data_IF_398290058473
#
_entry.id   IF_398290058473
#
_cell.length_a   1.000
_cell.length_b   1.000
_cell.length_c   1.000
_cell.angle_alpha   90.00
_cell.angle_beta   90.00
_cell.angle_gamma   90.00
#
_symmetry.space_group_name_H-M   'P 1'
#
loop_
_entity.id
_entity.type
_entity.pdbx_description
1 polymer ?
#
# COMPACT_ATOMS: atom_id res chain seq x y z
N UNK A 1 28.98 -34.11 18.15
CA UNK A 1 28.92 -34.86 19.12
C UNK A 1 27.59 -35.52 19.51
N UNK A 2 27.34 -36.50 20.06
CA UNK A 2 26.42 -37.85 20.53
C UNK A 2 25.82 -37.70 21.71
N UNK A 3 24.59 -37.45 21.97
CA UNK A 3 23.73 -37.11 23.03
C UNK A 3 23.37 -38.72 23.95
N UNK A 4 22.73 -39.14 25.03
CA UNK A 4 22.44 -40.10 25.36
C UNK A 4 21.60 -40.74 24.87
N UNK A 5 20.61 -40.46 23.94
CA UNK A 5 19.57 -40.93 23.42
C UNK A 5 20.14 -41.43 21.50
N UNK A 6 21.33 -41.56 21.65
CA UNK A 6 21.51 -42.31 20.67
C UNK A 6 22.04 -40.88 19.62
N UNK A 7 21.04 -39.96 19.41
CA UNK A 7 21.31 -39.06 18.45
C UNK A 7 22.55 -38.07 18.13
N UNK A 8 22.88 -37.78 16.57
CA UNK A 8 24.28 -36.72 16.49
C UNK A 8 23.42 -35.55 16.55
N UNK A 9 24.48 -34.86 17.22
CA UNK A 9 23.89 -33.18 17.02
C UNK A 9 25.36 -32.58 16.54
N UNK A 10 25.00 -31.79 15.27
CA UNK A 10 25.90 -31.20 14.46
C UNK A 10 25.68 -29.74 14.81
N UNK A 11 26.56 -28.87 15.67
CA UNK A 11 26.69 -27.84 15.83
C UNK A 11 27.86 -27.19 15.41
N UNK A 12 27.16 -25.94 14.21
CA UNK A 12 28.47 -25.12 13.86
C UNK A 12 28.46 -23.58 13.78
N UNK A 13 29.78 -22.50 14.38
CA UNK A 13 29.85 -21.79 14.87
C UNK A 13 31.36 -21.78 14.27
N UNK A 14 31.47 -20.18 14.08
CA UNK A 14 33.10 -20.02 13.46
C UNK A 14 33.57 -19.84 15.22
N UNK A 15 33.57 -19.19 16.02
CA UNK A 15 33.80 -18.47 17.56
C UNK A 15 33.22 -19.45 18.44
N UNK A 16 34.25 -19.86 19.41
CA UNK A 16 33.79 -20.48 20.90
C UNK A 16 32.75 -19.66 21.43
N UNK A 17 32.16 -18.89 21.99
CA UNK A 17 30.77 -18.01 22.49
C UNK A 17 29.72 -18.59 21.40
N UNK A 18 29.85 -18.47 20.37
CA UNK A 18 28.56 -18.94 19.62
C UNK A 18 28.52 -20.50 19.50
N UNK A 19 29.54 -21.22 19.40
CA UNK A 19 29.15 -23.00 19.67
C UNK A 19 28.44 -23.27 20.78
N UNK A 20 28.79 -22.14 21.78
CA UNK A 20 28.06 -22.71 23.30
C UNK A 20 26.29 -22.09 23.15
N UNK A 21 26.25 -20.84 22.69
CA UNK A 21 24.91 -20.79 22.78
C UNK A 21 24.03 -21.69 21.43
N UNK A 22 24.76 -21.86 20.09
CA UNK A 22 24.26 -22.97 19.22
C UNK A 22 24.00 -24.26 20.25
N UNK A 23 25.22 -25.12 20.41
CA UNK A 23 24.92 -26.05 21.94
C UNK A 23 23.05 -25.73 22.98
N UNK A 24 23.46 -24.66 23.39
CA UNK A 24 22.47 -24.25 24.31
C UNK A 24 21.36 -24.67 23.62
N UNK A 25 20.95 -23.61 22.76
CA UNK A 25 19.94 -23.59 22.02
C UNK A 25 19.30 -25.02 21.42
N UNK A 26 20.12 -25.43 21.43
CA UNK A 26 19.71 -27.30 20.39
C UNK A 26 19.16 -28.08 22.05
N UNK A 27 19.85 -28.00 22.62
CA UNK A 27 19.82 -28.75 24.15
C UNK A 27 18.22 -28.23 24.91
N UNK A 28 18.04 -27.17 24.67
CA UNK A 28 16.98 -26.37 25.38
C UNK A 28 15.70 -27.27 24.59
N UNK A 29 16.11 -27.04 22.76
CA UNK A 29 14.58 -27.73 22.34
C UNK A 29 14.44 -29.21 22.65
N UNK A 30 15.51 -29.74 23.08
CA UNK A 30 15.77 -31.68 23.38
C UNK A 30 14.42 -32.14 24.49
N UNK A 31 14.61 -30.61 25.66
CA UNK A 31 13.72 -31.34 26.54
C UNK A 31 12.53 -31.23 26.47
N UNK A 32 12.07 -32.36 27.28
CA UNK A 32 10.52 -32.36 26.96
C UNK A 32 9.86 -31.52 27.70
N UNK A 33 8.97 -30.64 26.93
CA UNK A 33 7.99 -29.87 27.67
C UNK A 33 6.96 -30.67 29.01
N UNK A 34 7.63 -30.56 29.82
CA UNK A 34 6.71 -31.39 30.97
C UNK A 34 5.24 -30.67 31.13
N UNK A 35 4.44 -31.38 30.65
CA UNK A 35 2.92 -31.43 31.24
C UNK A 35 3.00 -31.16 32.61
N UNK A 36 1.64 -29.61 32.66
CA UNK A 36 1.78 -29.43 34.04
C UNK A 36 0.53 -30.54 34.48
N UNK A 37 1.18 -31.57 35.13
CA UNK A 37 0.15 -32.37 36.41
C UNK A 37 1.57 -32.58 36.95
N UNK A 38 2.14 -32.24 38.31
CA UNK A 38 2.53 -32.95 39.33
C UNK A 38 2.19 -31.54 40.50
N UNK A 39 1.12 -30.96 41.08
CA UNK A 39 0.95 -30.43 41.92
C UNK A 39 -0.11 -30.67 42.65
N UNK A 40 -0.38 -31.94 43.28
CA UNK A 40 -1.10 -31.96 44.64
C UNK A 40 -1.01 -33.72 45.28
N UNK A 41 0.20 -33.55 46.01
CA UNK A 41 0.18 -34.87 47.28
C UNK A 41 0.46 -34.30 48.64
N UNK A 42 -0.51 -34.40 49.57
CA UNK A 42 -0.72 -34.37 50.45
C UNK A 42 -2.19 -33.48 51.28
N UNK A 43 -3.47 -34.45 50.72
CA UNK A 43 -3.82 -35.01 51.72
C UNK A 43 -5.66 -35.26 52.09
N UNK A 44 -6.17 -35.67 53.15
CA UNK A 44 -6.52 -37.24 52.91
C UNK A 44 -7.90 -37.89 52.90
N UNK A 45 -8.03 -39.36 52.86
CA UNK A 45 -9.10 -40.06 52.54
C UNK A 45 -10.28 -39.45 52.68
N UNK A 46 -11.66 -39.48 51.38
CA UNK A 46 -12.92 -40.01 51.49
C UNK A 46 -13.38 -40.95 50.59
N UNK A 47 -14.18 -42.26 51.11
CA UNK A 47 -15.05 -42.97 50.18
C UNK A 47 -15.46 -42.64 48.88
N UNK A 48 -15.38 -43.41 47.95
CA UNK A 48 -16.59 -43.54 47.00
C UNK A 48 -17.48 -44.08 47.34
N UNK A 49 -18.48 -43.31 45.84
CA UNK A 49 -19.60 -44.33 45.42
C UNK A 49 -20.43 -43.18 44.67
N UNK A 50 -20.59 -44.36 43.35
CA UNK A 50 -20.32 -44.53 42.04
C UNK A 50 -20.92 -43.55 40.91
N UNK A 51 -20.44 -42.50 40.17
CA UNK A 51 -20.73 -42.37 38.33
C UNK A 51 -21.87 -42.39 38.07
N UNK A 52 -22.31 -40.99 37.30
CA UNK A 52 -23.52 -40.70 36.46
C UNK A 52 -21.95 -40.05 35.22
N UNK A 53 -21.93 -41.19 34.13
CA UNK A 53 -20.98 -40.75 33.65
C UNK A 53 -20.89 -39.95 32.23
N UNK A 54 -22.68 -39.17 31.79
CA UNK A 54 -23.01 -38.72 31.09
C UNK A 54 -22.93 -36.92 31.64
N UNK A 55 -22.45 -36.76 32.79
CA UNK A 55 -22.34 -35.33 33.12
C UNK A 55 -20.75 -34.87 32.96
N UNK A 56 -19.45 -35.67 32.84
CA UNK A 56 -18.40 -35.74 32.73
C UNK A 56 -18.19 -34.89 30.79
N UNK A 57 -18.55 -35.92 30.17
CA UNK A 57 -18.69 -35.41 28.62
C UNK A 57 -18.99 -34.10 28.26
N UNK A 58 -20.46 -33.49 28.99
CA UNK A 58 -20.90 -31.78 28.63
C UNK A 58 -19.71 -31.21 29.35
N UNK A 59 -19.19 -31.17 30.79
CA UNK A 59 -18.15 -31.24 31.34
C UNK A 59 -17.66 -30.42 30.61
N UNK A 60 -16.47 -31.49 30.24
CA UNK A 60 -15.28 -31.73 29.45
C UNK A 60 -15.41 -30.85 28.47
N UNK A 61 -16.51 -30.77 27.44
CA UNK A 61 -16.33 -30.14 26.27
C UNK A 61 -16.81 -28.59 26.67
N UNK A 62 -17.61 -27.82 27.75
CA UNK A 62 -17.88 -26.98 28.14
C UNK A 62 -16.44 -26.10 28.64
N UNK A 63 -15.29 -27.08 29.36
CA UNK A 63 -14.45 -26.29 29.85
C UNK A 63 -13.39 -26.12 28.83
N UNK A 64 -13.63 -27.34 27.90
CA UNK A 64 -12.77 -26.90 26.37
C UNK A 64 -13.01 -25.92 25.77
N UNK A 65 -14.09 -25.88 25.07
CA UNK A 65 -14.63 -24.04 24.91
C UNK A 65 -14.77 -22.85 25.41
N UNK A 66 -14.78 -23.18 27.08
CA UNK A 66 -14.35 -21.53 27.91
C UNK A 66 -13.09 -21.52 27.40
N UNK A 67 -12.12 -22.40 28.02
CA UNK A 67 -10.60 -22.03 27.67
C UNK A 67 -10.35 -21.25 26.73
N UNK A 68 -10.87 -21.80 25.29
CA UNK A 68 -10.44 -21.19 24.08
C UNK A 68 -11.19 -19.83 23.97
N UNK A 69 -12.07 -19.67 24.58
CA UNK A 69 -13.11 -18.08 24.69
C UNK A 69 -11.92 -16.97 26.09
N UNK A 70 -11.65 -17.68 27.14
CA UNK A 70 -11.20 -17.32 27.74
C UNK A 70 -9.61 -16.64 27.33
N UNK A 71 -8.91 -17.11 26.48
CA UNK A 71 -7.96 -17.02 26.30
C UNK A 71 -8.01 -16.07 25.03
N UNK A 72 -9.55 -15.94 24.64
CA UNK A 72 -10.11 -14.56 23.47
C UNK A 72 -10.27 -13.33 24.35
N UNK A 73 -10.60 -13.54 25.41
CA UNK A 73 -11.44 -12.27 26.30
C UNK A 73 -9.73 -11.92 27.63
N UNK A 74 -8.32 -12.30 27.63
CA UNK A 74 -7.53 -11.71 28.08
C UNK A 74 -7.53 -10.41 28.01
N UNK A 75 -7.43 -9.57 29.20
CA UNK A 75 -7.59 -8.47 29.46
C UNK A 75 -7.09 -7.30 28.35
N UNK A 76 -7.01 -6.59 27.16
CA UNK A 76 -6.11 -6.62 25.88
C UNK A 76 -5.95 -5.16 26.54
N UNK A 77 -4.53 -4.47 26.74
CA UNK A 77 -3.62 -3.16 26.80
C UNK A 77 -4.18 -2.48 26.07
N UNK A 78 -4.10 -1.15 26.08
CA UNK A 78 -4.58 -0.35 25.13
C UNK A 78 -3.34 0.64 25.04
N UNK A 79 -2.77 0.85 23.72
CA UNK A 79 -1.72 1.81 23.52
C UNK A 79 -2.62 2.90 22.57
N UNK A 80 -2.30 4.68 23.20
CA UNK A 80 -2.61 5.32 22.39
C UNK A 80 -1.97 6.06 21.74
N UNK A 81 -2.39 6.44 20.28
CA UNK A 81 -1.28 7.25 19.84
C UNK A 81 -1.79 8.47 18.73
N UNK A 82 -1.09 8.81 17.88
CA UNK A 82 -1.22 10.22 17.36
C UNK A 82 -0.81 9.94 16.46
N UNK A 83 -1.43 9.78 14.97
CA UNK A 83 -1.27 9.89 13.63
C UNK A 83 -1.69 10.48 13.07
N UNK A 84 -1.20 11.21 11.63
CA UNK A 84 -1.70 11.77 10.51
C UNK A 84 -3.01 10.74 10.24
N UNK A 85 -3.96 11.74 10.14
CA UNK A 85 -5.22 10.84 9.53
C UNK A 85 -5.35 10.32 8.04
N UNK A 86 -4.62 10.82 7.01
CA UNK A 86 -4.46 10.12 6.07
C UNK A 86 -3.75 8.59 6.55
N UNK A 87 -2.56 8.13 7.22
CA UNK A 87 -2.40 6.74 7.69
C UNK A 87 -3.07 5.89 8.34
N UNK A 88 -4.41 6.71 9.31
CA UNK A 88 -5.35 6.03 10.17
C UNK A 88 -6.64 5.36 9.38
N UNK A 89 -6.79 6.23 8.14
CA UNK A 89 -7.05 6.10 7.00
C UNK A 89 -6.81 4.61 6.08
N UNK A 90 -5.72 4.95 5.69
CA UNK A 90 -4.96 3.61 5.06
C UNK A 90 -5.04 2.61 5.83
N UNK A 91 -4.49 2.54 7.48
CA UNK A 91 -5.25 1.27 8.42
C UNK A 91 -6.32 0.46 8.44
N UNK A 92 -7.58 1.49 8.09
CA UNK A 92 -9.35 1.24 7.60
C UNK A 92 -9.35 0.39 6.70
N UNK A 93 -8.75 0.98 5.46
CA UNK A 93 -8.78 0.44 3.80
C UNK A 93 -8.35 -1.05 4.15
N UNK A 94 -7.02 -1.43 4.78
CA UNK A 94 -6.28 -2.36 5.27
C UNK A 94 -7.59 -3.03 5.76
N UNK A 95 -7.90 -3.08 6.60
CA UNK A 95 -8.36 -3.56 7.61
C UNK A 95 -10.25 -4.17 6.70
N UNK A 96 -10.13 -3.40 5.92
CA UNK A 96 -11.67 -3.89 5.02
C UNK A 96 -11.25 -4.65 3.97
N UNK A 97 -9.91 -4.08 3.26
CA UNK A 97 -9.51 -5.43 2.36
C UNK A 97 -9.14 -6.59 2.51
N UNK A 98 -8.95 -6.49 4.17
CA UNK A 98 -8.42 -8.36 4.65
C UNK A 98 -9.92 -8.76 5.20
N UNK A 99 -11.19 -7.90 5.27
CA UNK A 99 -12.40 -8.55 5.88
C UNK A 99 -11.78 -8.57 7.37
N UNK A 100 -11.28 -7.76 8.18
CA UNK A 100 -10.99 -8.17 9.62
C UNK A 100 -11.56 -6.64 10.17
N UNK A 101 -11.80 -6.23 11.35
CA UNK A 101 -11.99 -4.76 12.17
C UNK A 101 -10.55 -4.26 12.25
N UNK A 102 -10.77 -3.22 11.98
CA UNK A 102 -9.51 -2.30 12.48
C UNK A 102 -8.50 -2.26 13.79
N UNK A 103 -9.60 -2.77 14.73
CA UNK A 103 -8.62 -3.01 15.63
C UNK A 103 -7.92 -4.26 15.16
N UNK A 104 -8.08 -5.44 14.98
CA UNK A 104 -7.35 -6.54 14.67
C UNK A 104 -6.40 -6.13 13.39
N UNK A 105 -6.79 -5.52 12.47
CA UNK A 105 -5.69 -4.87 11.76
C UNK A 105 -4.53 -4.08 12.46
N UNK A 106 -4.96 -2.94 12.76
CA UNK A 106 -3.81 -2.24 13.71
C UNK A 106 -3.53 -3.24 14.43
N UNK A 107 -3.51 -3.90 15.19
CA UNK A 107 -3.01 -4.73 16.07
C UNK A 107 -1.77 -5.85 15.48
N UNK A 108 -2.01 -6.53 14.30
CA UNK A 108 -1.69 -7.33 13.80
C UNK A 108 -0.10 -6.66 13.10
N UNK A 109 -0.51 -4.99 12.15
CA UNK A 109 0.15 -4.33 11.89
C UNK A 109 1.48 -3.95 12.30
N UNK A 110 0.73 -3.70 13.58
CA UNK A 110 1.74 -3.25 15.17
C UNK A 110 3.05 -4.63 15.53
N UNK A 111 1.86 -5.20 15.64
CA UNK A 111 3.04 -6.61 16.23
C UNK A 111 4.06 -7.10 15.31
N UNK A 112 3.13 -6.91 13.76
CA UNK A 112 4.49 -7.46 12.99
C UNK A 112 5.72 -6.00 12.09
N UNK A 113 5.01 -4.98 12.76
CA UNK A 113 6.10 -3.27 12.42
C UNK A 113 7.30 -4.15 13.43
N UNK A 114 6.85 -4.12 14.87
CA UNK A 114 8.13 -4.67 16.63
C UNK A 114 8.61 -5.65 15.72
N UNK A 115 8.07 -6.48 15.44
CA UNK A 115 9.36 -8.26 15.16
C UNK A 115 10.33 -7.67 13.42
N UNK A 116 9.87 -6.87 13.12
CA UNK A 116 10.85 -5.84 11.81
C UNK A 116 11.45 -5.46 12.36
N UNK A 117 11.51 -4.62 13.46
CA UNK A 117 12.49 -3.78 13.97
C UNK A 117 12.94 -4.63 15.04
N UNK A 118 12.78 -5.60 15.31
CA UNK A 118 14.08 -6.40 16.27
C UNK A 118 14.58 -6.72 15.66
N UNK A 119 14.22 -7.24 14.32
CA UNK A 119 15.15 -8.44 13.24
C UNK A 119 16.14 -7.04 12.60
N UNK A 120 15.40 -5.80 12.02
CA UNK A 120 16.60 -4.85 11.77
C UNK A 120 17.51 -4.06 12.32
N UNK A 121 17.02 -3.90 13.46
CA UNK A 121 18.50 -3.46 14.65
C UNK A 121 19.32 -4.11 14.52
N UNK A 122 19.39 -5.89 14.48
CA UNK A 122 20.23 -6.54 14.30
C UNK A 122 21.46 -6.80 13.83
N UNK A 123 21.31 -5.84 12.56
CA UNK A 123 22.21 -5.47 11.31
C UNK A 123 22.45 -3.60 10.85
N UNK A 124 21.17 -3.13 11.64
CA UNK A 124 21.12 -1.44 11.54
C UNK A 124 20.83 -0.70 12.73
N UNK A 125 21.76 0.89 12.78
CA UNK A 125 21.76 1.02 13.92
C UNK A 125 19.66 1.27 14.39
N UNK A 126 19.46 1.08 15.36
CA UNK A 126 18.39 1.60 16.43
C UNK A 126 17.85 3.18 15.70
N UNK A 127 18.80 3.91 15.96
CA UNK A 127 18.88 5.38 15.93
C UNK A 127 18.52 5.69 14.28
N UNK A 128 19.36 5.08 13.49
CA UNK A 128 18.97 5.04 12.38
C UNK A 128 17.70 4.62 11.52
N UNK A 129 17.23 3.58 12.53
CA UNK A 129 15.81 3.08 11.56
C UNK A 129 14.66 3.71 12.20
N UNK A 130 15.13 4.26 13.92
CA UNK A 130 13.94 5.04 14.18
C UNK A 130 13.69 6.15 13.12
N UNK A 131 14.48 7.13 13.04
CA UNK A 131 14.96 8.25 11.91
C UNK A 131 14.06 8.03 10.55
N UNK A 132 14.24 6.76 10.30
CA UNK A 132 14.37 6.64 8.71
C UNK A 132 12.14 6.09 8.67
N UNK A 133 11.71 5.68 10.05
CA UNK A 133 10.47 5.44 10.47
C UNK A 133 9.80 6.75 10.91
N UNK A 134 10.09 7.69 10.93
CA UNK A 134 9.87 9.19 11.36
C UNK A 134 9.38 9.28 10.47
N UNK A 135 10.38 9.64 9.34
CA UNK A 135 10.06 10.12 7.89
C UNK A 135 9.05 9.33 7.32
N UNK A 136 9.23 8.06 6.83
CA UNK A 136 7.73 7.45 6.66
C UNK A 136 6.71 7.79 7.39
N UNK A 137 6.54 8.15 8.76
CA UNK A 137 5.08 8.59 9.54
C UNK A 137 5.36 10.10 8.73
N UNK A 138 5.43 10.87 8.95
CA UNK A 138 5.70 12.41 8.44
C UNK A 138 5.42 12.34 6.96
N UNK A 139 5.52 11.62 5.72
CA UNK A 139 5.32 12.02 4.90
C UNK A 139 4.06 11.18 4.24
N UNK A 140 3.21 10.57 5.16
CA UNK A 140 1.89 10.47 5.07
C UNK A 140 1.13 11.93 4.98
N UNK A 141 -0.06 12.31 3.66
CA UNK A 141 -0.53 13.35 3.19
C UNK A 141 -1.56 14.17 4.84
N UNK A 142 -1.42 15.54 4.43
CA UNK A 142 -2.02 16.33 5.42
C UNK A 142 -0.91 16.98 6.64
N UNK A 143 -1.70 17.88 7.20
CA UNK A 143 -1.33 18.34 8.58
C UNK A 143 -2.12 17.67 9.54
N UNK A 144 -3.45 17.55 9.21
CA UNK A 144 -4.24 16.59 10.16
C UNK A 144 -4.24 15.78 11.11
N UNK A 145 -4.10 15.50 12.42
CA UNK A 145 -3.55 14.48 12.91
C UNK A 145 -4.70 14.03 14.06
N UNK A 146 -4.83 12.81 13.99
CA UNK A 146 -5.69 12.65 15.13
C UNK A 146 -5.42 11.22 16.61
N UNK A 147 -6.26 11.51 17.01
CA UNK A 147 -5.49 10.54 18.38
C UNK A 147 -6.68 8.97 18.14
N UNK A 148 -6.13 7.88 18.54
CA UNK A 148 -6.87 6.69 18.72
C UNK A 148 -6.02 5.38 19.20
N UNK A 149 -6.57 4.50 19.45
CA UNK A 149 -6.21 3.39 20.53
C UNK A 149 -6.20 2.19 19.86
N UNK A 150 -4.89 1.38 19.69
CA UNK A 150 -4.95 0.27 19.64
C UNK A 150 -4.81 -0.63 20.81
N UNK A 151 -5.51 -1.76 20.94
CA UNK A 151 -5.78 -2.93 22.06
C UNK A 151 -5.07 -4.20 21.15
N UNK A 152 -4.67 -4.42 22.19
CA UNK A 152 -3.15 -5.81 22.03
C UNK A 152 -3.15 -6.13 23.99
N UNK A 153 -2.44 -7.62 23.30
CA UNK A 153 -2.10 -8.31 24.26
C UNK A 153 -0.80 -7.78 25.53
N UNK A 154 -0.92 -8.29 26.25
CA UNK A 154 -0.10 -7.52 27.69
C UNK A 154 1.57 -7.65 27.37
N UNK A 155 1.75 -8.62 26.26
CA UNK A 155 3.19 -9.17 26.08
C UNK A 155 3.40 -7.75 24.99
N UNK A 156 3.03 -7.83 23.88
CA UNK A 156 2.90 -6.92 23.06
C UNK A 156 3.16 -5.53 23.47
N UNK A 157 2.09 -4.91 24.21
CA UNK A 157 2.18 -3.43 24.66
C UNK A 157 3.67 -3.66 25.77
N UNK A 158 3.91 -4.40 26.55
CA UNK A 158 5.06 -4.17 27.51
C UNK A 158 6.42 -4.27 26.84
N UNK A 159 6.55 -5.14 25.49
CA UNK A 159 7.59 -4.63 24.25
C UNK A 159 8.17 -3.96 24.10
N UNK A 160 6.68 -3.01 23.28
CA UNK A 160 7.41 -2.03 22.99
C UNK A 160 7.20 -0.89 23.66
N UNK A 161 6.74 -0.55 25.04
CA UNK A 161 6.51 0.45 25.98
C UNK A 161 8.54 0.22 26.47
N UNK A 162 8.99 -1.23 26.35
CA UNK A 162 10.18 -1.66 26.99
C UNK A 162 11.11 -0.91 25.65
N UNK A 163 10.71 -1.24 24.55
CA UNK A 163 12.07 -0.50 23.32
C UNK A 163 11.51 0.73 23.14
N UNK A 164 10.67 1.60 23.52
CA UNK A 164 10.37 2.81 23.10
C UNK A 164 11.13 3.74 24.40
N UNK A 165 11.32 2.98 26.02
CA UNK A 165 12.17 4.02 26.72
C UNK A 165 13.44 3.56 26.34
N UNK A 166 13.67 2.53 25.76
CA UNK A 166 15.41 1.83 25.27
C UNK A 166 16.03 3.00 24.64
N UNK A 167 15.16 3.38 23.80
CA UNK A 167 15.67 4.83 22.41
C UNK A 167 15.23 6.11 22.90
N UNK A 168 14.51 6.27 24.48
CA UNK A 168 14.35 7.46 24.61
C UNK A 168 12.56 8.26 23.76
N UNK A 169 12.29 7.80 23.37
CA UNK A 169 11.06 8.07 22.76
C UNK A 169 9.72 7.60 23.82
N UNK A 170 8.36 8.64 23.19
CA UNK A 170 7.17 8.51 23.81
C UNK A 170 6.74 6.86 22.82
N UNK A 171 5.42 6.20 23.64
CA UNK A 171 5.28 4.87 23.83
C UNK A 171 4.04 5.17 22.03
N UNK A 172 3.44 6.35 22.08
CA UNK A 172 2.67 6.97 21.27
C UNK A 172 3.63 7.25 19.88
N UNK A 173 4.87 7.61 20.09
CA UNK A 173 5.58 8.36 18.41
C UNK A 173 6.19 7.18 18.02
N UNK A 174 6.69 6.29 19.26
CA UNK A 174 7.18 4.53 18.60
C UNK A 174 6.25 3.66 18.34
N UNK A 175 4.88 3.79 18.31
CA UNK A 175 3.99 3.16 17.78
C UNK A 175 3.78 3.76 16.79
N UNK A 176 3.56 4.73 16.40
CA UNK A 176 3.50 5.47 14.91
C UNK A 176 4.21 4.91 14.30
N UNK A 177 5.79 5.26 14.29
CA UNK A 177 6.60 4.90 13.59
C UNK A 177 6.89 3.21 12.92
N UNK A 178 6.25 2.61 14.06
CA UNK A 178 6.59 1.57 13.81
C UNK A 178 5.43 0.79 12.88
N UNK A 179 4.20 1.40 13.21
CA UNK A 179 2.94 1.56 12.44
C UNK A 179 3.37 1.57 10.74
N UNK A 180 3.70 3.04 10.30
CA UNK A 180 4.08 3.16 9.44
C UNK A 180 5.22 2.65 8.88
N UNK A 181 6.11 2.62 9.03
CA UNK A 181 6.91 1.09 8.41
C UNK A 181 6.03 -0.36 8.28
N UNK A 182 5.65 -0.86 9.11
CA UNK A 182 4.67 -1.96 8.97
C UNK A 182 3.33 -1.62 7.71
N UNK A 183 3.17 -0.47 7.50
CA UNK A 183 2.24 -0.34 6.32
C UNK A 183 2.76 -0.07 5.07
N UNK A 184 4.18 0.43 5.21
CA UNK A 184 5.35 0.12 3.89
C UNK A 184 5.30 -0.92 3.53
N UNK A 185 5.29 -2.05 4.23
CA UNK A 185 6.15 -3.28 3.83
C UNK A 185 4.59 -4.27 3.94
N UNK A 186 3.05 -3.79 3.91
CA UNK A 186 2.12 -4.38 3.84
C UNK A 186 1.61 -4.51 2.46
N UNK A 187 1.61 -6.09 1.81
CA UNK A 187 0.60 -5.88 0.47
C UNK A 187 -0.55 -5.23 0.38
N UNK A 188 -1.03 -5.56 1.27
CA UNK A 188 -2.60 -4.97 1.09
C UNK A 188 -2.93 -3.28 1.02
N UNK A 189 -1.24 -2.49 1.91
CA UNK A 189 -1.27 -1.18 2.20
C UNK A 189 -0.84 -0.96 0.72
N UNK A 190 0.37 -1.95 0.04
CA UNK A 190 0.55 -1.55 -1.65
C UNK A 190 -0.37 -1.34 -2.12
N UNK A 191 -1.38 -2.42 -2.41
CA UNK A 191 -2.51 -2.62 -3.09
C UNK A 191 -3.31 -1.61 -2.97
N UNK A 192 -3.61 -0.90 -1.79
CA UNK A 192 -4.31 -0.22 -1.65
C UNK A 192 -4.18 1.37 -2.10
N UNK A 193 -2.77 1.50 -2.06
CA UNK A 193 -2.25 2.54 -2.77
C UNK A 193 -2.00 2.63 -4.24
N UNK A 194 -1.93 1.19 -4.91
CA UNK A 194 -2.05 1.23 -6.30
C UNK A 194 -3.78 1.10 -6.82
N UNK A 195 -4.44 1.11 -5.92
CA UNK A 195 -5.99 1.22 -6.55
C UNK A 195 -6.22 2.64 -6.34
N UNK A 196 -5.92 3.70 -5.30
CA UNK A 196 -5.76 5.07 -5.36
C UNK A 196 -4.80 6.12 -6.11
N UNK A 197 -3.96 5.09 -6.20
CA UNK A 197 -2.87 6.23 -7.64
C UNK A 197 -3.07 5.64 -8.59
N UNK A 198 -4.08 4.56 -9.26
CA UNK A 198 -4.70 4.34 -10.32
C UNK A 198 -5.96 4.91 -10.44
N UNK A 199 -5.95 6.34 -10.96
CA UNK A 199 -7.22 7.06 -11.02
C UNK A 199 -7.72 6.20 -11.71
N UNK A 200 -8.81 5.53 -11.10
CA UNK A 200 -9.95 4.75 -11.62
C UNK A 200 -10.53 5.38 -12.94
N UNK A 201 -9.29 5.09 -14.27
CA UNK A 201 -9.92 5.56 -15.40
C UNK A 201 -11.38 4.54 -15.82
N UNK A 202 -12.63 4.99 -15.12
CA UNK A 202 -13.53 4.07 -15.93
C UNK A 202 -14.44 4.18 -17.26
N UNK A 203 -14.43 3.33 -17.78
CA UNK A 203 -14.77 3.09 -18.90
C UNK A 203 -15.66 4.46 -19.42
N UNK A 204 -16.53 4.65 -17.75
CA UNK A 204 -17.61 5.53 -18.08
C UNK A 204 -16.99 7.17 -17.90
N UNK A 205 -16.07 7.44 -17.41
CA UNK A 205 -15.27 8.79 -17.78
C UNK A 205 -14.34 8.69 -18.65
N UNK A 206 -14.20 8.10 -19.36
CA UNK A 206 -13.67 7.99 -20.93
C UNK A 206 -14.29 8.41 -22.05
N UNK A 207 -15.32 7.76 -21.46
CA UNK A 207 -16.91 8.38 -22.57
C UNK A 207 -17.28 9.32 -22.45
N UNK A 208 -17.15 9.60 -21.39
CA UNK A 208 -17.60 11.38 -20.93
C UNK A 208 -16.41 12.08 -21.57
N UNK A 209 -15.59 11.85 -20.85
CA UNK A 209 -14.50 12.89 -21.99
C UNK A 209 -14.00 12.82 -23.04
N UNK A 210 -14.55 11.51 -24.04
CA UNK A 210 -14.72 11.60 -25.13
C UNK A 210 -15.98 12.54 -25.89
N UNK A 211 -17.39 12.77 -25.04
CA UNK A 211 -17.78 12.85 -25.70
C UNK A 211 -17.81 14.85 -25.45
N UNK A 212 -16.93 15.05 -24.32
CA UNK A 212 -16.76 16.71 -23.83
C UNK A 212 -15.34 17.02 -25.06
N UNK A 213 -14.89 15.64 -25.31
CA UNK A 213 -13.79 16.63 -26.18
C UNK A 213 -14.46 16.81 -28.05
N UNK A 214 -15.70 15.58 -27.86
CA UNK A 214 -16.00 16.16 -29.42
C UNK A 214 -17.08 17.28 -29.60
N UNK A 215 -17.60 17.39 -28.44
CA UNK A 215 -18.82 18.67 -28.26
C UNK A 215 -17.79 20.62 -28.35
N UNK A 216 -16.32 19.96 -28.10
CA UNK A 216 -15.57 21.15 -28.44
C UNK A 216 -14.53 20.83 -29.26
N UNK A 217 -14.50 20.17 -30.20
CA UNK A 217 -14.03 20.09 -31.89
C UNK A 217 -14.46 20.72 -32.26
N UNK A 218 -13.84 21.09 -33.83
CA UNK A 218 -14.34 21.28 -34.64
C UNK A 218 -14.32 23.08 -34.85
N UNK A 219 -15.60 23.81 -35.12
CA UNK A 219 -15.31 25.59 -34.75
C UNK A 219 -15.30 25.71 -33.32
N UNK A 220 -15.66 24.89 -32.21
CA UNK A 220 -15.47 25.45 -30.97
C UNK A 220 -13.96 25.29 -30.60
N UNK A 221 -13.11 24.49 -30.90
CA UNK A 221 -11.57 24.55 -31.19
C UNK A 221 -11.31 26.01 -31.20
N UNK A 222 -11.63 27.03 -31.81
CA UNK A 222 -10.94 28.17 -31.95
C UNK A 222 -11.41 29.03 -30.52
N UNK A 223 -12.09 29.10 -29.53
CA UNK A 223 -12.46 28.80 -28.16
C UNK A 223 -11.23 28.43 -27.47
N UNK A 224 -10.91 27.62 -27.27
CA UNK A 224 -10.16 26.73 -26.43
C UNK A 224 -8.53 27.45 -27.13
N UNK A 225 -8.14 27.01 -28.11
CA UNK A 225 -7.07 27.21 -28.92
C UNK A 225 -5.76 28.68 -27.79
N UNK A 226 -6.43 29.62 -27.54
CA UNK A 226 -6.10 30.47 -26.94
C UNK A 226 -5.85 30.60 -25.44
N UNK A 227 -6.82 29.38 -24.80
CA UNK A 227 -6.98 28.86 -23.23
C UNK A 227 -5.44 27.94 -23.25
N UNK A 228 -5.14 26.97 -24.35
CA UNK A 228 -3.88 26.51 -24.41
C UNK A 228 -2.80 26.85 -24.56
N UNK A 229 -3.04 28.41 -25.28
CA UNK A 229 -1.54 28.79 -25.49
C UNK A 229 -0.97 29.04 -27.06
N UNK A 230 -1.82 28.13 -27.84
CA UNK A 230 -2.34 27.74 -29.23
C UNK A 230 -2.54 29.26 -29.97
N UNK A 231 -2.98 30.03 -28.97
CA UNK A 231 -3.39 31.72 -30.49
C UNK A 231 -4.45 30.96 -30.95
N UNK A 232 -4.27 31.50 -32.09
CA UNK A 232 -5.40 31.43 -33.50
C UNK A 232 -5.24 30.02 -34.20
N UNK A 233 -4.63 29.01 -33.28
CA UNK A 233 -4.32 27.77 -34.32
C UNK A 233 -5.61 26.40 -33.89
N UNK A 234 -6.87 26.90 -34.60
CA UNK A 234 -7.83 26.20 -34.46
C UNK A 234 -7.54 24.41 -34.98
N UNK A 235 -6.58 24.52 -36.33
CA UNK A 235 -6.05 23.16 -37.22
C UNK A 235 -5.64 22.35 -35.97
N UNK A 236 -4.58 23.03 -35.23
CA UNK A 236 -3.53 22.19 -34.48
C UNK A 236 -4.13 22.13 -33.13
N UNK A 237 -5.46 22.67 -32.61
CA UNK A 237 -6.31 22.03 -31.51
C UNK A 237 -6.78 21.04 -31.75
N UNK A 238 -7.79 20.91 -32.76
CA UNK A 238 -8.64 19.87 -33.66
C UNK A 238 -7.68 18.22 -33.93
N UNK A 239 -5.98 18.86 -33.70
CA UNK A 239 -5.63 17.88 -34.24
C UNK A 239 -5.58 16.89 -33.12
N UNK A 240 -5.09 17.60 -32.00
CA UNK A 240 -4.54 17.56 -30.59
C UNK A 240 -5.98 16.53 -30.12
N UNK A 241 -6.81 17.47 -29.81
CA UNK A 241 -8.50 16.89 -29.76
C UNK A 241 -9.25 15.36 -30.76
N UNK A 242 -8.68 15.05 -31.51
CA UNK A 242 -8.66 14.36 -32.48
C UNK A 242 -7.52 13.22 -32.21
N UNK A 243 -6.54 13.09 -30.91
CA UNK A 243 -5.85 12.35 -30.93
C UNK A 243 -4.30 12.10 -31.68
N UNK A 244 -4.64 12.70 -32.95
CA UNK A 244 -3.45 12.52 -34.03
C UNK A 244 -2.45 13.10 -33.72
N UNK A 245 -2.02 14.04 -32.69
CA UNK A 245 -0.67 14.41 -32.26
C UNK A 245 -0.71 14.31 -30.61
N UNK A 246 0.68 13.93 -30.81
CA UNK A 246 1.21 14.52 -29.36
C UNK A 246 1.75 15.76 -29.03
N UNK A 247 0.56 16.01 -28.20
CA UNK A 247 0.99 17.16 -27.72
C UNK A 247 1.96 17.40 -26.27
N UNK A 248 2.98 18.52 -26.08
CA UNK A 248 3.70 18.75 -25.36
C UNK A 248 2.51 18.72 -23.73
N UNK A 249 3.41 18.30 -22.38
CA UNK A 249 2.63 18.06 -21.37
C UNK A 249 1.71 19.13 -20.88
N UNK A 250 2.92 20.54 -21.06
CA UNK A 250 2.03 21.58 -20.87
C UNK A 250 0.61 22.02 -21.50
N UNK A 251 0.45 21.95 -22.37
CA UNK A 251 -0.70 22.16 -23.39
C UNK A 251 -1.85 20.82 -22.96
N UNK A 252 -1.23 19.59 -22.76
CA UNK A 252 -2.26 18.41 -22.30
C UNK A 252 -2.48 18.67 -20.89
N UNK A 253 -1.90 19.53 -19.91
CA UNK A 253 -2.22 19.79 -18.72
C UNK A 253 -3.32 21.73 -19.04
N UNK A 254 -3.46 22.20 -19.58
CA UNK A 254 -3.79 23.26 -19.82
C UNK A 254 -5.78 22.87 -21.07
N UNK A 255 -5.29 21.97 -21.74
CA UNK A 255 -6.45 21.47 -22.24
C UNK A 255 -7.29 20.63 -21.04
N UNK A 256 -6.91 19.65 -20.37
CA UNK A 256 -7.10 19.19 -19.02
C UNK A 256 -8.15 19.84 -18.22
N UNK A 257 -7.79 21.44 -18.16
CA UNK A 257 -8.63 22.46 -16.93
C UNK A 257 -9.17 23.25 -17.96
N UNK A 258 -8.72 23.31 -18.69
CA UNK A 258 -9.95 23.89 -20.11
C UNK A 258 -11.33 23.00 -19.84
N UNK A 259 -11.20 21.94 -20.02
CA UNK A 259 -12.42 20.83 -20.31
C UNK A 259 -12.39 20.06 -19.02
N UNK A 260 -12.29 20.93 -17.60
CA UNK A 260 -12.38 20.22 -16.69
C UNK A 260 -12.71 18.47 -16.34
N UNK A 261 -11.23 18.40 -17.12
CA UNK A 261 -10.79 17.06 -17.22
C UNK A 261 -9.98 16.38 -16.18
N UNK A 262 -9.74 15.20 -15.58
CA UNK A 262 -8.81 14.65 -14.96
C UNK A 262 -7.76 14.45 -16.14
N UNK A 263 -6.24 14.80 -16.01
CA UNK A 263 -5.77 14.39 -16.79
C UNK A 263 -4.83 13.07 -17.75
N UNK A 264 -5.38 12.07 -16.67
CA UNK A 264 -4.91 10.64 -16.72
C UNK A 264 -6.25 10.23 -18.08
N UNK A 265 -7.16 10.75 -17.44
CA UNK A 265 -8.45 10.44 -18.49
C UNK A 265 -8.40 11.06 -19.89
N UNK A 266 -8.34 11.76 -19.87
CA UNK A 266 -7.64 12.72 -21.06
C UNK A 266 -7.06 12.14 -22.19
N UNK A 267 -5.54 11.87 -21.52
CA UNK A 267 -4.55 11.26 -22.21
C UNK A 267 -5.37 9.80 -22.56
N UNK A 268 -5.84 9.07 -22.02
CA UNK A 268 -6.25 7.99 -22.47
C UNK A 268 -7.53 7.88 -23.33
N UNK A 269 -8.19 8.99 -22.84
CA UNK A 269 -9.19 9.15 -24.08
C UNK A 269 -9.28 9.68 -25.71
N UNK A 270 -7.80 10.36 -25.36
CA UNK A 270 -7.41 11.16 -26.91
C UNK A 270 -6.50 9.91 -27.79
N UNK A 271 -6.52 8.65 -27.00
CA UNK A 271 -5.50 7.48 -27.33
C UNK A 271 -6.55 6.85 -27.79
N UNK A 272 -7.81 6.66 -27.40
CA UNK A 272 -9.27 5.86 -27.50
C UNK A 272 -9.18 6.26 -28.96
N UNK A 273 -9.50 7.59 -28.68
CA UNK A 273 -10.10 8.56 -29.94
C UNK A 273 -8.94 8.00 -31.38
N UNK A 274 -7.74 7.44 -31.67
CA UNK A 274 -7.01 7.98 -32.19
C UNK A 274 -7.15 6.37 -32.84
N UNK A 275 -7.40 5.36 -32.13
CA UNK A 275 -7.57 3.91 -32.04
C UNK A 275 -8.67 3.80 -33.27
N UNK A 276 -9.51 4.85 -32.47
CA UNK A 276 -11.51 4.36 -33.51
C UNK A 276 -11.46 5.45 -34.32
N UNK A 277 -10.18 6.31 -35.12
CA UNK A 277 -10.34 7.50 -36.03
C UNK A 277 -10.59 6.57 -36.91
N UNK A 278 -12.04 6.67 -37.51
CA UNK A 278 -11.99 6.64 -39.30
C UNK A 278 -10.75 6.72 -40.46
N UNK A 279 -10.53 5.38 -40.78
CA UNK A 279 -9.54 5.76 -41.64
C UNK A 279 -10.00 5.84 -43.06
N UNK A 280 -9.73 7.36 -43.36
CA UNK A 280 -10.48 7.55 -44.51
C UNK A 280 -10.30 6.68 -45.78
N UNK A 281 -11.01 6.00 -46.33
CA UNK A 281 -11.28 5.25 -47.44
C UNK A 281 -10.92 5.50 -48.61
N UNK A 282 -10.04 6.56 -48.80
CA UNK A 282 -9.31 7.07 -50.46
C UNK A 282 -9.23 5.95 -51.22
N UNK A 283 -10.56 5.87 -52.42
CA UNK A 283 -10.25 5.41 -53.99
C UNK A 283 -8.73 6.05 -54.15
N UNK A 284 -8.15 5.65 -54.28
CA UNK A 284 -6.45 5.71 -54.42
C UNK A 284 -6.88 6.00 -55.76
N UNK A 285 -6.56 7.34 -56.81
CA UNK A 285 -6.37 7.17 -58.18
C UNK A 285 -5.03 7.18 -58.69
N UNK A 286 -3.93 7.25 -57.71
CA UNK A 286 -2.45 6.76 -57.97
C UNK A 286 -2.17 6.94 -56.49
N UNK A 287 -2.02 5.99 -56.21
CA UNK A 287 -0.84 5.59 -55.17
C UNK A 287 -1.42 4.59 -53.77
N UNK A 288 -0.50 3.72 -53.00
CA UNK A 288 -0.50 3.55 -52.00
C UNK A 288 -1.22 3.91 -50.87
N UNK A 289 -2.50 3.39 -50.23
CA UNK A 289 -3.22 4.68 -48.94
C UNK A 289 -1.85 4.58 -48.48
N UNK A 290 -1.04 5.65 -47.62
CA UNK A 290 -0.95 5.77 -46.41
C UNK A 290 -1.86 6.18 -45.20
N UNK A 291 -2.14 4.73 -44.53
CA UNK A 291 -2.69 4.96 -43.77
C UNK A 291 -1.60 5.49 -42.07
N UNK A 292 -2.24 6.81 -40.93
CA UNK A 292 -1.55 6.82 -40.21
C UNK A 292 -1.38 5.76 -38.96
N UNK A 293 -0.35 4.77 -38.92
CA UNK A 293 0.03 3.93 -37.74
C UNK A 293 -0.16 4.62 -36.37
N UNK A 294 0.67 5.45 -36.33
CA UNK A 294 1.25 6.05 -35.02
C UNK A 294 0.92 7.86 -35.16
N UNK A 295 0.83 8.43 -34.12
CA UNK A 295 0.41 9.45 -33.48
C UNK A 295 1.40 10.71 -34.26
N UNK A 296 1.11 11.66 -34.76
CA UNK A 296 2.65 12.74 -35.54
C UNK A 296 3.30 13.45 -33.54
N UNK A 297 4.38 12.81 -34.17
CA UNK A 297 5.18 14.09 -33.20
C UNK A 297 4.67 15.64 -33.25
N UNK A 298 4.93 16.54 -32.21
CA UNK A 298 4.43 17.84 -31.96
C UNK A 298 5.54 18.40 -33.12
N UNK A 299 6.84 18.44 -33.23
CA UNK A 299 7.36 18.85 -33.91
C UNK A 299 6.93 19.05 -35.74
N UNK A 300 6.40 17.80 -35.87
CA UNK A 300 6.14 17.32 -36.95
C UNK A 300 4.71 18.36 -37.80
N UNK A 301 3.57 17.89 -36.79
CA UNK A 301 2.34 18.50 -36.90
C UNK A 301 2.21 20.28 -36.80
N UNK A 302 3.83 20.61 -36.14
CA UNK A 302 3.40 22.07 -36.24
C UNK A 302 4.21 22.48 -37.69
N UNK A 303 5.22 21.88 -38.19
CA UNK A 303 5.61 22.09 -39.45
C UNK A 303 4.89 21.83 -40.61
N UNK A 304 3.83 21.30 -40.74
CA UNK A 304 3.13 20.69 -41.78
C UNK A 304 1.76 22.06 -41.45
N UNK A 305 1.88 22.51 -40.51
CA UNK A 305 0.74 23.86 -41.00
C UNK A 305 1.24 25.24 -41.70
N UNK A 306 2.90 25.19 -42.26
CA UNK A 306 2.89 26.22 -42.74
C UNK A 306 3.27 27.69 -42.35
N UNK A 307 2.97 27.58 -40.91
CA UNK A 307 2.49 28.98 -39.97
C UNK A 307 3.97 29.82 -40.80
N UNK A 308 4.37 31.18 -40.24
CA UNK A 308 4.93 31.81 -40.11
C UNK A 308 5.92 31.77 -39.28
N UNK A 309 7.03 31.75 -39.77
CA UNK A 309 8.08 31.37 -39.00
C UNK A 309 8.45 32.33 -37.37
N UNK A 310 7.92 33.20 -37.11
CA UNK A 310 7.64 33.68 -35.60
C UNK A 310 6.83 32.78 -34.65
N UNK A 311 5.38 32.76 -35.48
CA UNK A 311 4.52 31.36 -34.73
C UNK A 311 5.04 30.32 -35.04
N UNK A 312 5.98 29.50 -35.70
CA UNK A 312 6.35 28.17 -35.72
C UNK A 312 6.65 28.26 -34.38
N UNK A 313 8.44 29.02 -34.41
CA UNK A 313 8.94 29.09 -33.43
C UNK A 313 8.68 28.94 -31.90
N UNK A 314 6.90 29.68 -32.01
CA UNK A 314 6.87 29.92 -30.68
C UNK A 314 5.98 28.60 -30.19
N UNK A 315 5.47 28.07 -31.25
CA UNK A 315 4.60 26.61 -30.90
C UNK A 315 5.77 25.45 -30.24
N UNK A 316 6.90 25.53 -31.18
CA UNK A 316 8.15 24.35 -30.84
C UNK A 316 8.45 24.87 -29.32
N UNK A 317 8.72 26.23 -29.11
CA UNK A 317 9.02 26.21 -27.37
C UNK A 317 8.18 25.68 -26.70
N UNK A 318 6.92 25.18 -26.84
CA UNK A 318 5.68 24.45 -26.01
C UNK A 318 6.57 23.00 -25.76
N UNK A 319 7.49 22.70 -26.62
CA UNK A 319 8.01 21.27 -26.03
C UNK A 319 8.49 20.81 -25.20
N UNK A 320 9.51 21.94 -24.62
CA UNK A 320 10.34 22.09 -23.22
C UNK A 320 9.64 22.24 -21.81
#
# INVERSE_FOLDING_TARGET
MTLANGHFVVVTGKDEPRLLLSLMSVLVKQIPQAHADEASVMAPNSQAAPVDEQILETTMKSTATTQEADERAAARLQVGLTTKVSLHQLVKEVADRRAVSVSTAARDLFKDGLVRFDEESRTVSPSKLLSEYEFKANHYDGIESENWIIRADRRLVMRARLRAGEYGRSLSSFANFILANALSHCPHAAAVRADSSGSIITDEAVAEAVRAIEQSSGVKARVLAPQIDLGEQRGLTNMILGGTVLAPARVLAKLAAALKLPLDVLSVALERRFATQPVPAFKATDGKPTVQIERKAWSVAVRELQLPTDEQERLLKLEG
#
